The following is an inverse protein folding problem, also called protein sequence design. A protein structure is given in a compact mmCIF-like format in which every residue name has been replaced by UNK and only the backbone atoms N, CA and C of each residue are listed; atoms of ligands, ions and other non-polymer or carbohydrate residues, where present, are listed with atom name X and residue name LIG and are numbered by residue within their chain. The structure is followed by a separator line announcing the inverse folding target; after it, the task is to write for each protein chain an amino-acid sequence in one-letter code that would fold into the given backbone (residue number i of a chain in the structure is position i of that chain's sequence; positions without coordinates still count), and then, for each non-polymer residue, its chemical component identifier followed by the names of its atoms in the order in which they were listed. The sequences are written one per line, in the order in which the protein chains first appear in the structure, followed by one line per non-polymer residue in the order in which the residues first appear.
data_IF_927256221062
#
_entry.id   IF_927256221062
#
_cell.length_a   1.000
_cell.length_b   1.000
_cell.length_c   1.000
_cell.angle_alpha   90.00
_cell.angle_beta   90.00
_cell.angle_gamma   90.00
#
_symmetry.space_group_name_H-M   'P 1'
#
loop_
_entity.id
_entity.type
_entity.pdbx_description
1 polymer ?
#
# COMPACT_ATOMS: atom_id res chain seq x y z
N UNK A 1 5.15 -11.88 -13.14
CA UNK A 1 5.35 -10.40 -13.06
C UNK A 1 5.31 -9.95 -11.53
N UNK A 2 6.05 -9.15 -11.88
CA UNK A 2 6.58 -8.56 -10.50
C UNK A 2 5.36 -7.48 -9.86
N UNK A 3 4.90 -7.21 -8.83
CA UNK A 3 3.79 -6.65 -9.14
C UNK A 3 4.39 -5.12 -8.40
N UNK A 4 4.08 -4.06 -8.87
CA UNK A 4 4.18 -2.84 -8.88
C UNK A 4 3.22 -1.82 -8.10
N UNK A 5 4.42 -1.86 -6.60
CA UNK A 5 3.80 -1.06 -5.17
C UNK A 5 4.20 0.27 -5.30
N UNK A 6 3.33 1.27 -5.05
CA UNK A 6 3.90 2.29 -4.48
C UNK A 6 3.61 2.76 -3.16
N UNK A 7 4.35 3.29 -2.69
CA UNK A 7 4.70 3.55 -1.40
C UNK A 7 4.17 4.83 -0.91
N UNK A 8 3.67 5.28 -0.16
CA UNK A 8 3.65 6.35 0.51
C UNK A 8 4.20 6.65 2.07
N UNK A 9 5.63 6.73 2.18
CA UNK A 9 5.83 7.04 3.60
C UNK A 9 6.71 7.66 3.65
N UNK A 10 6.20 9.44 4.19
CA UNK A 10 6.99 10.40 4.64
C UNK A 10 8.29 10.25 5.28
N UNK A 11 8.24 8.89 6.67
CA UNK A 11 9.49 8.76 7.22
C UNK A 11 10.68 8.10 6.82
N UNK A 12 10.18 7.10 5.39
CA UNK A 12 11.21 6.16 4.78
C UNK A 12 11.49 4.75 5.64
N UNK A 13 10.92 4.74 6.61
CA UNK A 13 11.43 3.93 7.34
C UNK A 13 10.33 2.61 6.93
N UNK A 14 9.04 2.54 6.89
CA UNK A 14 8.59 1.18 6.39
C UNK A 14 8.68 1.00 4.77
N UNK A 15 9.00 2.45 4.28
CA UNK A 15 9.56 1.78 2.75
C UNK A 15 10.77 0.97 2.56
N UNK A 16 11.71 1.48 3.44
CA UNK A 16 13.19 0.74 3.05
C UNK A 16 12.73 -0.82 4.39
N UNK A 17 12.16 -1.21 5.02
CA UNK A 17 11.90 -2.39 5.65
C UNK A 17 11.01 -3.38 4.70
N UNK A 18 9.82 -2.36 3.98
CA UNK A 18 9.16 -3.32 2.50
C UNK A 18 10.46 -3.48 1.67
N UNK A 19 11.19 -2.80 1.49
CA UNK A 19 12.08 -2.67 -0.11
C UNK A 19 13.51 -3.56 0.69
N UNK A 20 13.58 -4.06 1.91
CA UNK A 20 15.01 -4.70 2.21
C UNK A 20 14.13 -6.38 2.57
N UNK A 21 13.01 -6.57 2.81
CA UNK A 21 12.57 -7.95 3.41
C UNK A 21 11.52 -8.33 2.45
N UNK A 22 11.02 -7.79 1.34
CA UNK A 22 9.54 -8.46 1.05
C UNK A 22 9.97 -8.04 -0.93
N UNK A 23 11.16 -8.34 -0.93
CA UNK A 23 11.74 -7.98 -2.43
C UNK A 23 11.15 -8.98 -3.25
N UNK A 24 11.49 -10.24 -3.74
CA UNK A 24 11.04 -11.55 -4.33
C UNK A 24 9.80 -11.76 -5.39
N UNK A 25 8.69 -10.77 -5.04
CA UNK A 25 7.93 -10.81 -5.90
C UNK A 25 7.34 -9.07 -5.96
N UNK A 26 7.47 -8.16 -5.22
CA UNK A 26 7.28 -7.03 -5.13
C UNK A 26 7.78 -5.83 -5.86
N UNK A 27 7.73 -4.67 -6.49
CA UNK A 27 8.40 -3.79 -6.79
C UNK A 27 7.93 -2.41 -6.14
N UNK A 28 8.74 -2.01 -4.85
CA UNK A 28 8.13 -0.91 -4.09
C UNK A 28 8.56 0.20 -5.24
N UNK A 29 7.61 1.84 -4.90
CA UNK A 29 8.55 2.52 -5.44
C UNK A 29 7.82 3.64 -4.86
N UNK A 30 8.70 4.28 -3.87
CA UNK A 30 8.43 5.45 -2.93
C UNK A 30 7.51 6.83 -3.68
N UNK A 31 6.66 7.46 -3.38
CA UNK A 31 5.81 8.05 -3.73
C UNK A 31 6.54 9.52 -3.69
N UNK A 32 6.75 10.33 -4.48
CA UNK A 32 7.74 11.68 -4.28
C UNK A 32 6.64 12.56 -5.33
N UNK A 33 5.61 13.50 -4.60
CA UNK A 33 4.81 14.85 -5.65
C UNK A 33 5.48 15.31 -7.16
N UNK A 34 6.65 15.41 -6.59
CA UNK A 34 7.42 16.11 -7.79
C UNK A 34 7.62 15.06 -8.73
N UNK A 35 7.60 13.93 -8.85
CA UNK A 35 8.53 12.98 -9.79
C UNK A 35 7.12 12.00 -10.12
N UNK A 36 5.79 12.13 -9.15
CA UNK A 36 4.90 10.96 -9.27
C UNK A 36 3.94 11.43 -10.73
N UNK A 37 4.01 10.53 -12.13
CA UNK A 37 2.93 10.64 -13.67
C UNK A 37 2.27 9.84 -13.01
N UNK A 38 1.01 10.54 -12.65
CA UNK A 38 -0.33 10.15 -12.68
C UNK A 38 -0.83 9.10 -14.04
N UNK A 39 -0.19 9.29 -15.16
CA UNK A 39 -0.47 8.23 -16.06
C UNK A 39 0.49 6.50 -15.81
N UNK A 40 0.95 6.34 -15.04
CA UNK A 40 1.76 5.39 -14.35
C UNK A 40 0.66 4.43 -13.37
N UNK A 41 0.19 3.27 -14.47
CA UNK A 41 -0.48 2.73 -13.14
C UNK A 41 0.40 1.60 -12.22
N UNK A 42 0.02 1.83 -11.04
CA UNK A 42 0.85 1.24 -10.00
C UNK A 42 -0.69 -0.16 -9.46
N UNK A 43 -0.17 -1.73 -9.51
CA UNK A 43 -1.01 -2.52 -9.19
C UNK A 43 -1.87 -2.67 -7.50
N UNK A 44 -0.78 -2.10 -6.85
CA UNK A 44 -1.11 -1.68 -5.44
C UNK A 44 -0.58 -0.06 -4.81
N UNK A 45 -1.30 0.22 -4.01
CA UNK A 45 -1.01 1.50 -3.40
C UNK A 45 -0.89 1.04 -1.83
N UNK A 46 -0.01 2.08 -1.24
CA UNK A 46 0.46 1.59 0.31
C UNK A 46 0.93 2.92 0.76
N UNK A 47 -0.32 3.13 1.75
CA UNK A 47 -0.09 4.24 2.11
C UNK A 47 0.33 4.42 4.07
N UNK A 48 1.29 4.55 4.68
CA UNK A 48 1.48 5.14 5.76
C UNK A 48 0.95 6.51 6.41
N UNK A 49 0.31 6.55 6.91
CA UNK A 49 0.14 7.10 7.48
C UNK A 49 0.78 7.66 9.22
N UNK A 50 1.26 8.75 9.08
CA UNK A 50 2.27 9.37 10.14
C UNK A 50 1.54 10.44 10.88
N UNK A 51 0.66 11.64 10.00
CA UNK A 51 0.27 12.38 10.31
C UNK A 51 -0.92 12.80 9.89
N UNK A 52 -2.09 13.66 10.19
CA UNK A 52 -3.41 13.94 10.04
C UNK A 52 -3.38 14.58 8.86
N UNK A 53 -1.84 15.84 8.73
CA UNK A 53 -2.21 16.26 7.42
C UNK A 53 -1.81 15.79 6.04
N UNK A 54 -1.35 14.55 6.36
CA UNK A 54 -1.13 13.72 4.77
C UNK A 54 -2.21 12.98 4.15
N UNK A 55 -3.53 13.08 5.30
CA UNK A 55 -4.57 12.71 4.75
C UNK A 55 -5.41 13.45 3.18
N UNK A 56 -4.56 14.57 3.19
CA UNK A 56 -4.59 15.12 1.48
C UNK A 56 -4.16 14.61 0.93
N UNK A 57 -3.06 13.85 0.52
CA UNK A 57 -2.21 13.05 -0.52
C UNK A 57 -3.11 11.88 -0.09
N UNK A 58 -3.83 11.10 0.65
CA UNK A 58 -4.18 9.78 0.61
C UNK A 58 -5.67 10.01 -0.50
N UNK A 59 -6.13 11.34 -0.60
CA UNK A 59 -7.26 11.76 -1.78
C UNK A 59 -6.73 11.63 -2.90
N UNK A 60 -5.76 11.65 -2.50
CA UNK A 60 -4.92 12.09 -4.55
C UNK A 60 -4.53 10.96 -4.63
N UNK A 61 -4.27 9.62 -3.70
CA UNK A 61 -3.29 8.68 -4.51
C UNK A 61 -4.76 7.80 -4.30
N UNK A 62 -5.92 7.70 -3.54
CA UNK A 62 -6.89 6.83 -3.67
C UNK A 62 -7.47 6.59 -4.78
N UNK A 63 -7.99 5.40 -5.58
CA UNK A 63 -8.50 5.15 -6.63
C UNK A 63 -9.16 3.73 -6.19
N UNK A 64 -10.64 3.85 -6.77
CA UNK A 64 -11.44 3.17 -6.34
C UNK A 64 -11.26 1.74 -7.19
N UNK A 65 -10.39 1.42 -8.44
CA UNK A 65 -9.78 0.14 -8.68
C UNK A 65 -9.02 -0.40 -8.67
N UNK A 66 -8.12 0.08 -7.61
CA UNK A 66 -6.99 -0.10 -7.53
C UNK A 66 -6.51 -0.15 -5.78
N UNK A 67 -6.25 -2.20 -6.05
CA UNK A 67 -5.62 -2.11 -4.09
C UNK A 67 -5.28 -1.24 -3.32
N UNK A 68 -5.93 -1.06 -2.01
CA UNK A 68 -5.18 0.13 -1.31
C UNK A 68 -4.69 -0.65 0.44
N UNK A 69 -3.74 -0.36 0.52
CA UNK A 69 -3.13 -0.99 1.87
C UNK A 69 -2.94 0.72 2.57
N UNK A 70 -3.94 1.10 3.81
CA UNK A 70 -4.27 1.82 4.49
C UNK A 70 -3.25 1.58 5.85
N UNK A 71 -2.11 2.21 6.32
CA UNK A 71 -1.18 1.66 7.90
C UNK A 71 -1.38 2.97 8.52
N UNK A 72 -1.84 2.87 9.91
CA UNK A 72 -2.23 3.91 10.53
C UNK A 72 -1.85 3.50 12.30
N UNK A 73 -1.76 4.06 12.96
CA UNK A 73 -1.54 3.58 14.55
C UNK A 73 -2.71 4.01 14.64
N UNK A 74 -3.15 5.55 14.60
CA UNK A 74 -3.87 6.39 14.83
C UNK A 74 -5.62 6.18 14.70
N UNK A 75 -5.84 5.54 13.42
CA UNK A 75 -7.20 5.93 12.60
C UNK A 75 -7.69 3.99 12.05
N UNK A 76 -8.27 3.59 13.12
CA UNK A 76 -9.14 2.38 13.01
C UNK A 76 -10.25 2.44 12.55
N UNK A 77 -10.23 2.12 10.96
CA UNK A 77 -11.30 1.58 10.48
C UNK A 77 -12.92 2.69 10.31
N UNK A 78 -12.53 4.28 10.28
CA UNK A 78 -13.31 5.53 10.05
C UNK A 78 -13.54 6.41 9.30
N UNK A 79 -12.41 6.47 8.45
CA UNK A 79 -11.53 7.52 7.60
C UNK A 79 -11.89 7.06 5.69
N UNK A 80 -12.03 6.00 5.71
CA UNK A 80 -12.39 5.36 4.43
C UNK A 80 -13.61 4.57 4.63
N UNK A 81 -14.23 4.63 3.37
CA UNK A 81 -15.47 3.60 3.17
C UNK A 81 -14.75 2.42 3.23
N UNK A 82 -15.05 1.75 3.89
CA UNK A 82 -14.71 -0.16 3.92
C UNK A 82 -15.05 -0.51 2.75
N UNK A 83 -13.84 -0.32 1.57
CA UNK A 83 -14.17 -1.09 0.39
C UNK A 83 -14.01 -2.24 0.11
N UNK A 84 -14.46 -2.83 -1.07
CA UNK A 84 -13.65 -4.57 -1.15
C UNK A 84 -12.26 -4.51 -1.31
N UNK A 85 -12.10 -3.09 -1.96
CA UNK A 85 -10.46 -3.41 -2.34
C UNK A 85 -9.78 -2.10 -1.67
N UNK A 86 -9.82 -2.12 -0.16
CA UNK A 86 -9.28 -1.72 1.01
C UNK A 86 -8.72 -2.28 1.58
N UNK A 87 -7.74 -2.36 2.32
CA UNK A 87 -7.02 -3.46 3.40
C UNK A 87 -6.68 -2.61 4.45
N UNK A 88 -6.51 -2.80 5.75
CA UNK A 88 -6.30 -1.89 6.95
C UNK A 88 -4.85 -2.58 7.30
N UNK A 89 -4.19 -1.82 8.05
CA UNK A 89 -3.06 -2.53 8.97
C UNK A 89 -2.73 -1.51 9.88
N UNK A 90 -2.74 -2.31 11.24
CA UNK A 90 -2.46 -1.10 12.59
C UNK A 90 -0.91 -1.36 12.58
N UNK A 91 -0.30 -0.04 12.87
CA UNK A 91 1.31 0.09 13.10
C UNK A 91 1.64 0.00 14.38
N UNK A 92 0.62 -0.02 15.08
CA UNK A 92 1.19 -0.14 16.78
C UNK A 92 1.71 -1.85 16.80
N UNK A 93 1.63 -2.71 15.79
CA UNK A 93 2.23 -3.66 15.48
C UNK A 93 3.53 -3.93 15.84
N UNK A 94 3.90 -4.84 16.04
CA UNK A 94 5.48 -5.15 16.26
C UNK A 94 5.94 -5.54 14.54
N UNK A 95 7.53 -4.83 14.43
CA UNK A 95 7.81 -5.34 13.26
C UNK A 95 8.29 -6.26 12.60
N UNK A 96 8.08 -7.35 13.41
CA UNK A 96 7.47 -8.83 12.75
C UNK A 96 6.33 -9.21 12.07
N UNK A 97 5.08 -8.75 12.97
CA UNK A 97 3.84 -8.54 12.94
C UNK A 97 3.29 -7.80 11.70
N UNK A 98 4.11 -6.71 11.54
CA UNK A 98 3.45 -5.89 10.58
C UNK A 98 4.08 -5.62 9.36
N UNK A 99 5.15 -6.75 9.19
CA UNK A 99 5.81 -7.39 8.09
C UNK A 99 5.42 -8.62 7.46
N UNK A 100 4.69 -9.03 7.93
CA UNK A 100 3.48 -10.70 8.11
C UNK A 100 3.22 -10.24 7.95
N UNK A 101 1.64 -9.18 8.24
CA UNK A 101 0.49 -8.92 7.83
C UNK A 101 0.38 -7.86 6.28
N UNK A 102 1.40 -7.15 6.27
CA UNK A 102 2.20 -6.35 4.73
C UNK A 102 1.99 -7.91 4.16
N UNK A 103 2.77 -8.85 3.98
CA UNK A 103 3.20 -9.44 3.29
C UNK A 103 2.62 -10.18 2.82
N UNK A 104 1.16 -10.72 3.74
CA UNK A 104 0.05 -11.35 3.50
C UNK A 104 -0.83 -10.94 2.83
N UNK A 105 -1.44 -9.83 2.99
CA UNK A 105 -1.80 -8.77 2.21
C UNK A 105 -1.35 -8.74 0.78
N UNK A 106 -0.19 -8.27 0.86
CA UNK A 106 0.51 -8.08 -0.88
C UNK A 106 0.28 -9.73 -1.53
N UNK A 107 0.81 -10.28 -0.67
CA UNK A 107 0.29 -11.91 -1.61
C UNK A 107 -0.80 -12.25 -1.64
N UNK A 108 -1.83 -11.96 -1.06
CA UNK A 108 -3.31 -12.19 -1.43
C UNK A 108 -3.88 -11.28 -2.49
N UNK A 109 -3.08 -9.97 -2.75
CA UNK A 109 -3.76 -8.65 -4.13
C UNK A 109 -2.81 -9.35 -5.26
N UNK A 110 -1.72 -9.87 -5.10
CA UNK A 110 -0.97 -10.08 -6.13
C UNK A 110 -1.63 -11.71 -6.75
N UNK A 111 -2.04 -12.58 -5.93
CA UNK A 111 -2.65 -13.72 -6.24
C UNK A 111 -4.16 -13.12 -7.39
N UNK A 112 -4.73 -12.57 -6.25
CA UNK A 112 -5.91 -11.77 -7.34
C UNK A 112 -6.26 -11.11 -8.51
N UNK A 113 -4.88 -10.52 -8.68
CA UNK A 113 -4.44 -9.85 -10.18
C UNK A 113 -4.22 -10.87 -10.95
N UNK A 114 -3.48 -11.67 -10.33
CA UNK A 114 -3.18 -12.80 -11.48
C UNK A 114 -4.17 -13.87 -11.88
N UNK A 115 -5.13 -14.08 -11.53
CA UNK A 115 -6.25 -14.68 -11.08
C UNK A 115 -7.17 -13.78 -12.17
N UNK A 116 -7.35 -12.75 -12.02
CA UNK A 116 -8.34 -12.08 -13.13
C UNK A 116 -7.38 -11.91 -14.28
N UNK A 117 -6.70 -11.96 -14.88
CA UNK A 117 -5.40 -11.55 -16.08
C UNK A 117 -5.83 -13.31 -16.84
N UNK A 118 -5.79 -13.77 -15.71
CA UNK A 118 -6.01 -15.47 -16.34
C UNK A 118 -7.42 -15.38 -17.29
N UNK A 119 -8.13 -14.95 -16.37
CA UNK A 119 -10.47 -15.24 -16.97
C UNK A 119 -10.52 -13.78 -18.36
N UNK A 120 -9.25 -13.32 -18.52
CA UNK A 120 -9.60 -12.47 -19.48
C UNK A 120 -8.51 -12.99 -21.19
#
# INVERSE_FOLDING_TARGET
MDIDVLVYDNQLGYYNLLNEEIINTFSFTLYDENKYNESYKYDVVVFFLSDEIELIDLLRLYEKSTPFIFASDKLKGTLLPIRENCYWVDLNYTRDVLLKELEAILKNIAKQINENEKAL
#
